data_IF_507182624689
#
_entry.id   IF_507182624689
#
_cell.length_a   1.000
_cell.length_b   1.000
_cell.length_c   1.000
_cell.angle_alpha   90.00
_cell.angle_beta   90.00
_cell.angle_gamma   90.00
#
_symmetry.space_group_name_H-M   'P 1'
#
loop_
_entity.id
_entity.type
_entity.pdbx_description
1 polymer ?
#
# COMPACT_ATOMS: atom_id res chain seq x y z
N UNK A 1 26.61 -2.42 -11.43
CA UNK A 1 25.10 -3.46 -11.40
C UNK A 1 23.93 -2.13 -11.47
N UNK A 2 23.15 -1.80 -12.26
CA UNK A 2 22.30 -0.76 -11.62
C UNK A 2 20.87 -1.72 -11.67
N UNK A 3 20.25 -1.20 -10.52
CA UNK A 3 19.16 -2.25 -10.69
C UNK A 3 18.21 -1.49 -11.16
N UNK A 4 17.44 -2.03 -12.05
CA UNK A 4 16.44 -1.73 -12.84
C UNK A 4 15.05 -1.40 -11.92
N UNK A 5 14.74 -0.20 -11.35
CA UNK A 5 14.10 0.43 -10.54
C UNK A 5 12.37 0.01 -11.77
N UNK A 6 11.52 -1.13 -12.12
CA UNK A 6 10.82 -1.16 -13.33
C UNK A 6 10.01 0.50 -12.49
N UNK A 7 10.19 1.65 -13.00
CA UNK A 7 9.33 3.12 -13.73
C UNK A 7 8.05 2.28 -14.12
N UNK A 8 7.02 2.41 -13.89
CA UNK A 8 5.57 2.14 -14.59
C UNK A 8 5.28 3.42 -15.22
N UNK A 9 6.11 3.27 -16.42
CA UNK A 9 5.87 4.55 -17.30
C UNK A 9 4.25 4.37 -18.39
N UNK A 10 3.15 4.84 -17.86
CA UNK A 10 2.61 5.29 -18.49
C UNK A 10 2.79 6.12 -19.59
N UNK A 11 2.29 5.32 -21.02
CA UNK A 11 2.74 5.66 -22.37
C UNK A 11 1.35 6.80 -22.73
N UNK A 12 1.41 8.32 -23.05
CA UNK A 12 0.54 8.93 -24.02
C UNK A 12 1.10 9.06 -25.64
N UNK A 13 0.19 9.06 -26.02
CA UNK A 13 -0.03 8.72 -27.48
C UNK A 13 -1.05 9.01 -28.17
N UNK A 14 -0.87 8.80 -29.72
CA UNK A 14 -2.32 9.25 -30.49
C UNK A 14 -2.48 7.94 -31.21
N UNK A 15 -3.79 7.43 -31.35
CA UNK A 15 -4.66 6.57 -32.22
C UNK A 15 -5.50 5.81 -30.96
N UNK A 16 -4.97 4.61 -31.24
CA UNK A 16 -6.50 3.16 -30.70
C UNK A 16 -5.43 2.36 -29.80
N UNK A 17 -6.37 2.12 -28.44
CA UNK A 17 -5.78 1.55 -27.66
C UNK A 17 -5.72 -0.21 -28.26
N UNK A 18 -4.43 -0.52 -27.74
CA UNK A 18 -4.03 -2.13 -27.90
C UNK A 18 -4.43 -3.05 -26.75
N UNK A 19 -5.08 -2.44 -26.23
CA UNK A 19 -5.97 -3.40 -25.43
C UNK A 19 -7.93 -3.40 -25.26
N UNK A 20 -8.75 -3.95 -25.15
CA UNK A 20 -10.19 -3.52 -24.82
C UNK A 20 -10.37 -3.39 -23.00
N UNK A 21 -9.42 -3.64 -22.73
CA UNK A 21 -9.35 -3.33 -20.82
C UNK A 21 -8.99 -1.86 -20.94
N UNK A 22 -10.39 -1.46 -20.51
CA UNK A 22 -10.71 0.38 -20.57
C UNK A 22 -10.02 0.38 -18.83
N UNK A 23 -9.78 -0.22 -18.04
CA UNK A 23 -8.46 0.06 -16.89
C UNK A 23 -7.15 0.12 -17.12
N UNK A 24 -6.97 -0.21 -18.16
CA UNK A 24 -5.48 -0.31 -18.44
C UNK A 24 -5.20 0.86 -20.08
N UNK A 25 -6.39 1.03 -20.69
CA UNK A 25 -6.26 2.08 -21.91
C UNK A 25 -8.28 2.35 -22.10
N UNK A 26 -7.37 3.96 -22.28
CA UNK A 26 -8.29 4.63 -22.51
C UNK A 26 -8.25 5.74 -23.66
N UNK A 27 -9.63 5.88 -24.58
CA UNK A 27 -9.30 6.68 -25.54
C UNK A 27 -10.54 8.09 -25.16
N UNK A 28 -10.10 8.86 -25.51
CA UNK A 28 -10.68 10.08 -25.34
C UNK A 28 -10.60 11.19 -26.87
N UNK A 29 -10.86 11.86 -26.87
CA UNK A 29 -11.54 13.00 -28.47
C UNK A 29 -11.24 14.22 -27.93
N UNK A 30 -10.87 15.26 -26.48
CA UNK A 30 -11.17 16.13 -26.22
C UNK A 30 -9.56 16.57 -26.43
N UNK A 31 -9.14 17.83 -26.57
CA UNK A 31 -7.67 18.14 -27.16
C UNK A 31 -7.23 17.88 -25.13
N UNK A 32 -5.78 17.17 -25.41
CA UNK A 32 -5.07 16.77 -23.92
C UNK A 32 -5.59 15.88 -22.94
N UNK A 33 -6.91 15.43 -23.49
CA UNK A 33 -7.75 14.73 -22.77
C UNK A 33 -7.11 13.30 -22.30
N UNK A 34 -6.12 12.82 -22.26
CA UNK A 34 -4.75 11.53 -21.96
C UNK A 34 -4.63 11.77 -20.90
N UNK A 35 -4.67 11.98 -19.86
CA UNK A 35 -4.78 12.48 -18.52
C UNK A 35 -3.91 10.84 -17.55
N UNK A 36 -3.63 10.62 -16.71
CA UNK A 36 -3.13 9.41 -16.52
C UNK A 36 -4.52 8.42 -15.43
N UNK A 37 -5.58 9.61 -14.87
CA UNK A 37 -6.44 9.43 -13.42
C UNK A 37 -7.70 8.30 -14.64
N UNK A 38 -7.51 8.37 -16.19
CA UNK A 38 -8.43 8.34 -16.84
C UNK A 38 -8.00 6.29 -17.40
N UNK A 39 -7.19 5.99 -15.94
CA UNK A 39 -6.82 4.73 -15.93
C UNK A 39 -6.12 4.10 -14.76
N UNK A 40 -6.50 2.84 -14.54
CA UNK A 40 -6.22 2.38 -12.98
C UNK A 40 -4.88 2.48 -12.68
N UNK A 41 -4.58 3.00 -11.75
CA UNK A 41 -3.33 2.29 -10.62
C UNK A 41 -3.12 0.60 -10.62
N UNK A 42 -1.75 0.64 -10.52
CA UNK A 42 -1.60 -0.95 -10.37
C UNK A 42 -0.87 -1.32 -9.06
N UNK A 43 -1.60 -1.84 -8.10
CA UNK A 43 -0.79 -2.52 -6.97
C UNK A 43 -0.12 -4.19 -6.80
N UNK A 44 0.87 -3.96 -6.37
CA UNK A 44 1.14 -5.34 -5.87
C UNK A 44 0.66 -6.35 -4.93
N UNK A 45 -0.07 -6.89 -5.32
CA UNK A 45 -0.49 -8.64 -4.17
C UNK A 45 -0.11 -9.41 -4.30
N UNK A 46 -0.48 -10.38 -3.13
CA UNK A 46 0.70 -11.91 -2.78
C UNK A 46 1.16 -11.94 -3.74
N UNK A 47 2.30 -13.14 -3.88
CA UNK A 47 3.23 -13.90 -4.63
C UNK A 47 3.05 -12.63 -6.12
N UNK A 48 4.14 -11.95 -6.15
CA UNK A 48 4.66 -10.83 -7.33
C UNK A 48 3.12 -10.53 -7.88
N UNK A 49 1.96 -11.06 -7.66
CA UNK A 49 0.98 -10.49 -8.46
C UNK A 49 0.09 -9.12 -8.52
N UNK A 50 -0.35 -8.70 -9.76
CA UNK A 50 -0.70 -7.20 -9.23
C UNK A 50 -2.10 -7.42 -9.47
N UNK A 51 -2.97 -6.46 -8.54
CA UNK A 51 -4.62 -5.61 -8.72
C UNK A 51 -4.54 -4.51 -9.13
N UNK A 52 -5.34 -4.19 -10.15
CA UNK A 52 -5.79 -2.79 -10.41
C UNK A 52 -7.08 -2.23 -9.44
N UNK A 53 -6.72 -0.47 -9.28
CA UNK A 53 -7.55 -0.30 -8.25
C UNK A 53 -7.98 1.31 -9.19
N UNK A 54 -8.65 1.74 -8.92
CA UNK A 54 -8.92 3.09 -9.24
C UNK A 54 -7.60 4.08 -9.17
N UNK A 55 -7.69 5.67 -9.97
CA UNK A 55 -6.26 6.28 -10.09
C UNK A 55 -6.11 6.73 -8.35
N UNK A 56 -7.16 7.16 -7.79
CA UNK A 56 -6.76 7.68 -6.59
C UNK A 56 -7.51 6.84 -5.45
N UNK A 57 -7.57 5.08 -5.46
CA UNK A 57 -7.59 4.72 -4.64
C UNK A 57 -6.03 3.94 -4.09
N UNK A 58 -5.56 3.78 -2.82
CA UNK A 58 -4.32 3.39 -2.77
C UNK A 58 -3.99 1.90 -2.26
N UNK A 59 -2.89 1.55 -2.85
CA UNK A 59 -2.54 0.36 -2.27
C UNK A 59 -2.35 0.28 -0.83
N UNK A 60 -2.13 -1.05 -0.34
CA UNK A 60 -1.81 -1.06 1.50
C UNK A 60 -0.88 -2.54 1.08
N UNK A 61 0.09 -2.49 2.06
CA UNK A 61 0.81 -3.48 2.95
C UNK A 61 0.90 -3.38 4.48
N UNK A 62 -0.01 -4.95 4.69
CA UNK A 62 -0.26 -5.53 6.11
C UNK A 62 0.24 -6.38 6.84
N UNK A 63 0.75 -6.25 8.17
CA UNK A 63 1.15 -7.39 8.62
C UNK A 63 0.22 -7.77 9.56
N UNK A 64 0.08 -9.47 9.25
CA UNK A 64 -1.39 -10.50 9.77
C UNK A 64 -0.71 -10.63 11.09
N UNK A 65 -1.36 -10.59 12.10
CA UNK A 65 -1.47 -11.63 13.30
C UNK A 65 0.00 -12.35 13.69
N UNK A 66 -0.18 -13.32 12.57
CA UNK A 66 1.07 -14.17 12.35
C UNK A 66 2.85 -13.66 11.63
N UNK A 67 2.85 -12.35 11.80
CA UNK A 67 3.61 -11.66 11.17
C UNK A 67 4.37 -11.83 9.95
N UNK A 68 3.09 -12.67 8.99
CA UNK A 68 2.92 -12.12 7.47
C UNK A 68 3.46 -10.86 6.92
N UNK A 69 3.35 -10.58 5.49
CA UNK A 69 3.05 -9.09 5.11
C UNK A 69 2.21 -9.82 3.61
N UNK A 70 1.47 -8.78 4.12
CA UNK A 70 -0.03 -9.24 3.28
C UNK A 70 0.28 -7.85 2.04
N UNK A 71 -0.43 -7.72 0.74
CA UNK A 71 -0.10 -6.97 0.12
C UNK A 71 -1.92 -6.38 -0.66
N UNK A 72 -2.53 -5.29 -1.60
CA UNK A 72 -3.75 -5.60 -1.99
C UNK A 72 -3.78 -4.22 -2.35
N UNK A 73 -5.09 -3.77 -3.02
CA UNK A 73 -5.77 -2.79 -3.58
C UNK A 73 -7.06 -2.38 -2.89
N UNK A 74 -6.84 -1.06 -2.90
CA UNK A 74 -7.91 -0.36 -2.08
C UNK A 74 -7.71 0.14 -0.67
N UNK A 75 -8.59 0.36 -0.01
CA UNK A 75 -8.72 0.74 1.33
C UNK A 75 -8.11 -0.21 2.47
N UNK A 76 -7.31 -0.14 2.94
CA UNK A 76 -6.66 -1.59 3.62
C UNK A 76 -7.92 -1.96 4.56
N UNK A 77 -8.09 -3.35 5.14
CA UNK A 77 -9.19 -3.44 5.68
C UNK A 77 -9.06 -3.49 7.41
N UNK A 78 -7.68 -3.74 7.69
CA UNK A 78 -7.71 -3.38 9.25
C UNK A 78 -6.88 -2.47 9.74
N UNK A 79 -6.79 -2.04 10.86
CA UNK A 79 -5.81 -1.04 11.14
C UNK A 79 -3.89 -0.89 11.33
N UNK A 80 -3.63 -2.05 10.90
CA UNK A 80 -2.43 -2.92 11.37
C UNK A 80 -1.31 -3.06 9.97
N UNK A 81 -2.09 -1.56 9.02
CA UNK A 81 -1.21 -1.31 7.88
C UNK A 81 -1.11 0.01 7.41
N UNK A 82 0.10 0.05 6.55
CA UNK A 82 0.23 1.08 5.42
C UNK A 82 0.01 1.49 4.33
N UNK A 83 -0.75 2.72 3.98
CA UNK A 83 -1.34 2.65 2.38
C UNK A 83 -0.15 3.61 1.89
N UNK A 84 -0.57 3.66 0.40
CA UNK A 84 0.51 4.43 -0.16
C UNK A 84 -0.57 4.84 -1.92
N UNK A 85 -0.25 6.05 -2.43
CA UNK A 85 -1.27 6.70 -3.45
C UNK A 85 -0.18 6.19 -5.03
N UNK A 86 0.49 5.84 -5.07
CA UNK A 86 1.57 5.49 -6.55
C UNK A 86 1.73 4.48 -6.79
N UNK A 87 2.26 4.13 -8.00
CA UNK A 87 2.19 3.16 -8.64
C UNK A 87 2.64 1.88 -8.51
N UNK A 88 2.66 0.78 -7.64
CA UNK A 88 3.00 -0.27 -7.00
C UNK A 88 3.91 0.21 -5.78
N UNK A 89 3.27 1.27 -5.43
CA UNK A 89 4.18 1.89 -4.03
C UNK A 89 3.84 0.57 -3.01
N UNK A 90 3.26 -0.23 -2.77
CA UNK A 90 3.34 -1.33 -1.56
C UNK A 90 4.27 -2.28 -1.92
N UNK A 91 5.82 -1.94 -2.54
CA UNK A 91 6.60 -2.77 -2.49
C UNK A 91 7.39 -3.36 -1.23
N UNK A 92 6.87 -2.27 -0.14
CA UNK A 92 8.08 -3.02 1.11
C UNK A 92 7.48 -4.29 1.54
N UNK A 93 8.69 -5.20 2.12
CA UNK A 93 9.07 -6.34 2.18
C UNK A 93 9.02 -6.56 4.07
N UNK A 94 9.18 -5.04 4.86
CA UNK A 94 9.37 -4.80 5.87
C UNK A 94 8.45 -4.22 6.43
N UNK A 95 7.27 -3.87 6.82
CA UNK A 95 6.47 -3.00 7.47
C UNK A 95 6.49 -2.75 8.64
N UNK A 96 6.05 -1.63 9.58
CA UNK A 96 6.41 -2.30 10.72
C UNK A 96 5.75 -2.94 11.83
N UNK A 97 6.21 -3.57 12.81
CA UNK A 97 5.44 -4.03 13.62
C UNK A 97 4.33 -3.72 14.32
N UNK A 98 3.46 -4.47 14.76
CA UNK A 98 2.47 -3.73 15.82
C UNK A 98 2.21 -4.26 17.00
N UNK A 99 2.15 -3.33 18.20
CA UNK A 99 1.87 -4.09 19.57
C UNK A 99 0.17 -3.51 20.28
N UNK A 100 0.07 -4.10 20.83
CA UNK A 100 -1.01 -3.30 21.73
C UNK A 100 -0.10 -2.48 22.98
N UNK A 101 -0.82 -1.64 22.67
CA UNK A 101 -0.72 -0.34 23.56
C UNK A 101 -1.77 -0.13 25.03
N UNK A 102 -1.59 0.98 25.35
CA UNK A 102 -3.00 1.31 26.65
C UNK A 102 -4.14 1.05 25.81
N UNK A 103 -5.33 0.54 26.69
CA UNK A 103 -6.69 0.48 26.56
C UNK A 103 -6.67 -0.37 24.94
N UNK A 104 -5.52 -1.02 24.90
CA UNK A 104 -6.05 -1.91 23.44
C UNK A 104 -5.78 -0.86 21.75
N UNK A 105 -5.38 0.00 22.06
CA UNK A 105 -4.83 0.62 21.16
C UNK A 105 -3.33 -0.12 20.09
N UNK A 106 -3.38 0.18 19.01
CA UNK A 106 -1.96 -0.40 17.83
C UNK A 106 -1.10 0.54 18.50
N UNK A 107 0.05 -0.13 18.67
CA UNK A 107 0.97 0.57 18.66
C UNK A 107 2.82 0.47 17.84
N UNK A 108 2.75 1.46 16.82
CA UNK A 108 3.68 0.94 15.98
C UNK A 108 4.97 0.80 16.36
N UNK A 109 5.95 -0.58 15.90
CA UNK A 109 7.40 -1.30 16.54
C UNK A 109 8.33 -1.36 15.66
N UNK A 110 9.44 -1.49 15.88
CA UNK A 110 10.51 -1.55 14.79
C UNK A 110 10.64 -2.92 15.25
N UNK A 111 10.41 -3.82 16.28
CA UNK A 111 11.05 -5.02 16.78
C UNK A 111 9.57 -5.87 16.74
N UNK A 112 9.11 -7.17 16.41
CA UNK A 112 8.05 -8.51 16.39
C UNK A 112 7.84 -8.17 17.90
N UNK A 113 9.06 -7.90 19.25
CA UNK A 113 8.50 -8.92 20.16
C UNK A 113 7.80 -7.55 21.29
N UNK A 114 6.82 -7.79 21.62
CA UNK A 114 5.53 -7.27 22.24
C UNK A 114 5.73 -7.77 24.11
N UNK A 115 5.67 -6.70 24.99
CA UNK A 115 5.54 -6.97 26.36
C UNK A 115 4.77 -6.25 27.01
N UNK A 116 3.99 -7.15 28.19
CA UNK A 116 3.62 -6.22 29.15
C UNK A 116 4.09 -6.52 30.41
N UNK A 117 4.11 -5.21 30.96
CA UNK A 117 4.79 -5.33 32.14
C UNK A 117 3.75 -4.53 33.32
N UNK A 118 3.55 -5.22 34.60
CA UNK A 118 3.27 -4.19 35.67
C UNK A 118 3.93 -3.16 36.27
N UNK A 119 3.84 -2.39 36.43
CA UNK A 119 4.63 -1.21 37.02
C UNK A 119 3.81 -0.43 38.64
N UNK A 120 4.67 -1.21 39.38
CA UNK A 120 4.21 -0.42 40.76
C UNK A 120 4.10 1.33 40.74
N UNK A 121 3.10 1.86 40.70
CA UNK A 121 3.53 3.10 41.15
C UNK A 121 3.57 3.65 42.18
N UNK A 122 5.16 4.14 42.53
CA UNK A 122 5.59 4.60 43.85
C UNK A 122 5.40 5.91 43.89
N UNK A 123 3.64 6.03 44.60
CA UNK A 123 3.56 7.25 45.00
C UNK A 123 4.78 7.94 45.71
N UNK A 124 5.36 8.58 45.42
CA UNK A 124 6.50 9.50 46.23
C UNK A 124 5.58 10.07 47.35
N UNK A 125 5.79 9.56 48.93
CA UNK A 125 5.15 10.33 50.09
C UNK A 125 6.29 11.43 50.42
N UNK A 126 6.14 12.96 49.95
CA UNK A 126 6.47 13.79 50.86
C UNK A 126 5.77 13.77 52.15
#
# INVERSE_FOLDING_TARGET
MRIKSSMFIVTRGCGKCHTKDTTECNICTEDYCNTEDKVHKHCWKDNNKICKTPFDAPCYTWRTTNNEVKKGCDKCPFRNCKQCNTHRCNNETKPPFYCLGFLGNNKICDKPDCYIAKIEEKHGGV
#
